data_IF_881874599663
#
_entry.id   IF_881874599663
#
_cell.length_a   1.000
_cell.length_b   1.000
_cell.length_c   1.000
_cell.angle_alpha   90.00
_cell.angle_beta   90.00
_cell.angle_gamma   90.00
#
_symmetry.space_group_name_H-M   'P 1'
#
loop_
_entity.id
_entity.type
_entity.pdbx_description
1 polymer ?
#
# COMPACT_ATOMS: atom_id res chain seq x y z
N UNK A 1 -9.00 -21.53 -71.17
CA UNK A 1 -7.59 -21.93 -70.88
C UNK A 1 -6.74 -20.87 -70.47
N UNK A 2 -7.11 -20.36 -68.87
CA UNK A 2 -6.47 -20.86 -68.10
C UNK A 2 -4.70 -20.78 -67.90
N UNK A 3 -4.42 -19.94 -67.00
CA UNK A 3 -3.29 -19.95 -66.35
C UNK A 3 -3.37 -18.80 -65.73
N UNK A 4 -3.59 -18.81 -64.18
CA UNK A 4 -3.62 -18.52 -62.77
C UNK A 4 -2.14 -18.12 -62.25
N UNK A 5 -1.92 -16.46 -62.34
CA UNK A 5 -0.68 -16.17 -61.83
C UNK A 5 -0.78 -15.65 -60.58
N UNK A 6 -0.32 -16.56 -59.55
CA UNK A 6 -0.84 -16.25 -57.93
C UNK A 6 0.58 -14.67 -57.58
N UNK A 7 -0.40 -13.70 -57.17
CA UNK A 7 0.82 -12.87 -56.41
C UNK A 7 1.03 -13.53 -55.12
N UNK A 8 2.07 -13.33 -55.08
CA UNK A 8 3.07 -13.53 -53.56
C UNK A 8 2.65 -12.11 -52.59
N UNK A 9 2.04 -11.87 -51.93
CA UNK A 9 1.71 -11.67 -50.99
C UNK A 9 3.29 -11.10 -49.98
N UNK A 10 4.83 -11.08 -49.52
CA UNK A 10 5.65 -10.60 -48.91
C UNK A 10 5.01 -10.18 -47.21
N UNK A 11 5.05 -11.46 -46.77
CA UNK A 11 4.64 -11.34 -45.15
C UNK A 11 5.51 -10.46 -44.15
N UNK A 12 5.55 -8.79 -44.43
CA UNK A 12 5.98 -8.31 -43.30
C UNK A 12 5.78 -8.77 -42.33
N UNK A 13 7.46 -8.79 -41.49
CA UNK A 13 7.51 -9.77 -40.18
C UNK A 13 7.42 -8.84 -38.85
N UNK A 14 6.01 -8.81 -38.09
CA UNK A 14 5.88 -8.50 -36.93
C UNK A 14 6.64 -9.58 -36.27
N UNK A 15 7.94 -8.37 -35.80
CA UNK A 15 8.65 -8.56 -34.61
C UNK A 15 7.80 -9.06 -33.06
N UNK A 16 7.89 -10.06 -32.84
CA UNK A 16 7.02 -10.60 -31.78
C UNK A 16 7.49 -10.13 -30.20
N UNK A 17 6.76 -9.43 -30.38
CA UNK A 17 7.14 -8.36 -28.78
C UNK A 17 7.38 -9.67 -27.71
N UNK A 18 8.93 -9.60 -27.68
CA UNK A 18 9.05 -10.53 -26.63
C UNK A 18 8.46 -10.80 -25.56
N UNK A 19 7.78 -11.90 -24.60
CA UNK A 19 7.30 -12.43 -23.45
C UNK A 19 7.53 -11.41 -22.22
N UNK A 20 6.94 -10.99 -21.39
CA UNK A 20 7.80 -10.58 -20.09
C UNK A 20 8.55 -11.34 -19.66
N UNK A 21 10.00 -11.20 -19.59
CA UNK A 21 10.64 -11.87 -18.32
C UNK A 21 9.90 -12.23 -17.08
N UNK A 22 9.08 -13.11 -16.87
CA UNK A 22 8.42 -13.39 -15.81
C UNK A 22 9.27 -13.55 -14.50
N UNK A 23 9.56 -12.80 -13.85
CA UNK A 23 10.48 -13.13 -12.95
C UNK A 23 9.75 -13.94 -11.29
N UNK A 24 10.66 -15.05 -11.03
CA UNK A 24 10.62 -16.00 -10.09
C UNK A 24 9.54 -15.45 -8.54
N UNK A 25 8.95 -16.15 -8.10
CA UNK A 25 8.34 -15.26 -6.95
C UNK A 25 8.88 -15.17 -6.02
N UNK A 26 8.91 -14.62 -4.83
CA UNK A 26 9.82 -14.15 -3.88
C UNK A 26 9.50 -15.72 -3.03
N UNK A 27 10.19 -15.88 -2.11
CA UNK A 27 10.41 -17.06 -0.95
C UNK A 27 10.64 -16.36 0.23
N UNK A 28 10.04 -15.79 1.08
CA UNK A 28 9.91 -15.30 2.15
C UNK A 28 10.03 -16.52 3.64
N UNK A 29 10.35 -15.88 4.72
CA UNK A 29 10.00 -16.90 5.18
C UNK A 29 8.52 -16.66 6.31
N UNK A 30 8.11 -17.19 6.76
CA UNK A 30 6.52 -16.64 7.40
C UNK A 30 6.71 -17.22 9.01
N UNK A 31 5.52 -16.98 9.45
CA UNK A 31 5.30 -17.56 10.74
C UNK A 31 4.06 -18.81 10.31
N UNK A 32 4.09 -19.34 11.38
CA UNK A 32 2.74 -20.60 11.46
C UNK A 32 1.15 -19.84 11.17
N UNK A 33 1.20 -18.26 11.44
CA UNK A 33 0.22 -17.71 11.78
C UNK A 33 -0.09 -17.86 10.11
N UNK A 34 0.71 -17.34 9.18
CA UNK A 34 0.19 -17.09 7.96
C UNK A 34 0.44 -17.96 6.64
N UNK A 35 -0.38 -18.15 5.97
CA UNK A 35 -0.87 -18.61 4.95
C UNK A 35 0.09 -18.10 3.40
N UNK A 36 1.15 -18.11 2.88
CA UNK A 36 1.82 -17.20 2.25
C UNK A 36 1.93 -17.90 1.09
N UNK A 37 1.21 -17.08 0.04
CA UNK A 37 0.98 -17.24 -1.40
C UNK A 37 1.65 -16.41 -2.04
N UNK A 38 2.95 -16.59 -2.39
CA UNK A 38 4.03 -15.87 -3.53
C UNK A 38 3.35 -15.89 -5.19
N UNK A 39 3.32 -15.02 -5.63
CA UNK A 39 3.72 -14.83 -7.24
C UNK A 39 4.48 -13.98 -7.80
N UNK A 40 5.11 -14.20 -8.98
CA UNK A 40 5.75 -13.10 -10.07
C UNK A 40 4.80 -12.43 -10.58
N UNK A 41 3.66 -12.22 -11.29
CA UNK A 41 2.77 -11.51 -11.42
C UNK A 41 1.37 -11.91 -11.30
N UNK A 42 0.13 -10.94 -11.06
CA UNK A 42 -1.41 -11.22 -10.86
C UNK A 42 -1.84 -9.67 -11.52
N UNK A 43 -3.27 -10.32 -11.52
CA UNK A 43 -3.78 -9.19 -11.74
C UNK A 43 -4.14 -8.15 -10.43
N UNK A 44 -4.45 -8.60 -9.58
CA UNK A 44 -4.39 -7.92 -7.68
C UNK A 44 -4.40 -8.63 -6.65
N UNK A 45 -3.48 -8.94 -5.75
CA UNK A 45 -3.36 -9.54 -4.27
C UNK A 45 -4.77 -9.10 -3.45
N UNK A 46 -5.19 -8.24 -3.58
CA UNK A 46 -6.62 -7.84 -3.11
C UNK A 46 -7.51 -8.64 -3.58
N UNK A 47 -7.77 -8.56 -4.91
CA UNK A 47 -8.77 -9.85 -5.39
C UNK A 47 -8.67 -11.21 -5.22
N UNK A 48 -7.27 -11.56 -5.23
CA UNK A 48 -7.12 -13.00 -4.48
C UNK A 48 -7.45 -13.27 -3.25
N UNK A 49 -7.00 -12.22 -2.04
CA UNK A 49 -7.60 -11.94 -0.70
C UNK A 49 -8.54 -12.33 -0.38
N UNK A 50 -9.31 -11.33 -1.44
CA UNK A 50 -10.79 -10.94 -0.98
C UNK A 50 -12.09 -12.64 -1.98
N UNK A 51 -11.16 -13.14 -2.91
CA UNK A 51 -11.76 -14.19 -3.03
C UNK A 51 -11.96 -15.42 -1.88
N UNK A 52 -10.74 -15.79 -1.77
CA UNK A 52 -10.18 -16.24 -0.33
C UNK A 52 -10.99 -16.05 0.97
N UNK A 53 -11.65 -15.08 1.26
CA UNK A 53 -12.58 -14.92 2.01
C UNK A 53 -13.47 -14.72 1.79
N UNK A 54 -14.30 -14.55 0.42
CA UNK A 54 -15.60 -15.20 0.29
C UNK A 54 -15.79 -16.94 0.11
N UNK A 55 -14.90 -17.48 -0.10
CA UNK A 55 -14.67 -19.13 -0.06
C UNK A 55 -14.83 -19.49 1.85
N UNK A 56 -14.30 -18.39 2.67
CA UNK A 56 -14.44 -18.85 4.12
C UNK A 56 -12.99 -19.02 4.17
N UNK A 57 -11.68 -18.84 3.33
CA UNK A 57 -10.74 -19.34 4.44
C UNK A 57 -10.38 -18.67 5.13
N UNK A 58 -9.48 -19.16 6.18
CA UNK A 58 -9.65 -18.33 7.40
C UNK A 58 -8.62 -17.23 7.50
N UNK A 59 -8.38 -16.32 8.51
CA UNK A 59 -7.26 -15.43 8.24
C UNK A 59 -6.07 -16.19 8.29
N UNK A 60 -5.10 -15.20 8.15
CA UNK A 60 -3.45 -15.54 7.62
C UNK A 60 -3.89 -15.47 6.51
N UNK A 61 -4.23 -15.91 6.10
CA UNK A 61 -4.28 -16.24 4.34
C UNK A 61 -3.43 -14.69 3.63
N UNK A 62 -2.56 -14.95 2.93
CA UNK A 62 -1.55 -14.07 2.13
C UNK A 62 -1.38 -14.27 1.13
N UNK A 63 -1.26 -13.00 -0.01
CA UNK A 63 -0.80 -12.90 -0.96
C UNK A 63 0.09 -12.15 -1.40
N UNK A 64 1.63 -12.01 -2.20
CA UNK A 64 2.45 -11.16 -2.31
C UNK A 64 2.58 -11.64 -3.96
N UNK A 65 3.03 -10.44 -4.31
CA UNK A 65 3.26 -10.17 -6.07
C UNK A 65 4.55 -9.17 -6.62
N UNK A 66 5.18 -9.42 -7.32
CA UNK A 66 6.43 -8.47 -7.35
C UNK A 66 5.69 -7.52 -8.82
N UNK A 67 4.19 -7.65 -9.56
CA UNK A 67 4.08 -6.97 -10.07
C UNK A 67 2.37 -7.01 -10.26
N UNK A 68 1.38 -6.28 -10.39
CA UNK A 68 0.12 -6.06 -10.47
C UNK A 68 -0.17 -5.93 -11.87
N UNK A 69 -0.93 -6.36 -13.03
CA UNK A 69 -1.69 -5.96 -14.10
C UNK A 69 -2.99 -4.89 -13.48
N UNK A 70 -3.69 -4.96 -12.52
CA UNK A 70 -4.60 -4.34 -12.67
C UNK A 70 -4.72 -4.14 -10.96
N UNK A 71 -3.42 -3.26 -10.44
CA UNK A 71 -3.60 -3.12 -8.88
C UNK A 71 -4.28 -1.70 -8.29
N UNK A 72 -4.84 -1.71 -7.59
CA UNK A 72 -6.12 -0.26 -7.39
C UNK A 72 -5.18 -0.05 -5.73
N UNK A 73 -5.56 1.41 -5.22
CA UNK A 73 -6.03 1.88 -3.64
C UNK A 73 -7.40 2.06 -3.39
N UNK A 74 -7.42 2.99 -2.57
CA UNK A 74 -9.00 2.88 -1.90
C UNK A 74 -9.66 4.05 -3.35
N UNK A 75 -10.75 3.77 -3.13
CA UNK A 75 -11.88 4.26 -3.98
C UNK A 75 -11.30 3.77 -5.41
N UNK A 76 -10.93 2.93 -5.78
CA UNK A 76 -10.42 2.30 -7.20
C UNK A 76 -9.29 3.02 -7.77
N UNK A 77 -8.79 3.95 -6.80
CA UNK A 77 -7.47 4.86 -7.70
C UNK A 77 -6.64 3.68 -8.12
N UNK A 78 -6.24 3.93 -9.44
CA UNK A 78 -4.89 3.31 -10.11
C UNK A 78 -4.26 3.38 -9.05
N UNK A 79 -3.10 1.89 -8.67
CA UNK A 79 -1.99 1.75 -7.92
C UNK A 79 -1.02 1.03 -9.10
N UNK A 80 -0.35 2.29 -9.92
CA UNK A 80 0.50 1.29 -10.66
C UNK A 80 1.81 0.60 -9.65
N UNK A 81 2.03 -0.76 -10.40
CA UNK A 81 2.50 -2.03 -10.10
C UNK A 81 3.72 -2.29 -10.73
N UNK A 82 4.51 -2.00 -11.28
CA UNK A 82 5.46 -2.71 -11.87
C UNK A 82 6.57 -3.39 -11.10
N UNK A 83 7.48 -4.29 -11.76
CA UNK A 83 8.55 -4.53 -10.75
C UNK A 83 9.34 -3.69 -10.31
N UNK A 84 9.85 -3.76 -8.94
CA UNK A 84 10.68 -3.13 -8.02
C UNK A 84 9.72 -2.49 -7.01
N UNK A 85 8.65 -3.41 -6.77
CA UNK A 85 7.67 -2.81 -6.14
C UNK A 85 7.48 -4.44 -5.06
N UNK A 86 6.55 -4.58 -4.31
CA UNK A 86 6.08 -5.31 -3.54
C UNK A 86 4.46 -4.95 -3.30
N UNK A 87 3.49 -5.76 -3.09
CA UNK A 87 2.22 -5.93 -3.44
C UNK A 87 1.94 -7.23 -2.64
N UNK A 88 1.12 -6.99 -1.84
CA UNK A 88 1.27 -8.02 -0.52
C UNK A 88 -0.66 -7.70 -0.07
N UNK A 89 -0.98 -8.39 0.13
CA UNK A 89 -2.86 -8.54 0.84
C UNK A 89 -2.72 -9.16 1.81
N UNK A 90 -3.48 -8.99 2.96
CA UNK A 90 -3.94 -10.10 3.60
C UNK A 90 -5.17 -10.39 4.44
N UNK A 91 -5.81 -11.38 4.47
CA UNK A 91 -6.99 -11.90 5.28
C UNK A 91 -7.31 -11.73 6.14
N UNK A 92 -8.38 -11.52 7.59
CA UNK A 92 -8.38 -11.05 8.17
C UNK A 92 -9.40 -11.03 8.51
N UNK A 93 -9.33 -11.37 10.39
CA UNK A 93 -11.28 -11.67 10.45
C UNK A 93 -11.21 -11.42 12.20
N UNK A 94 -11.22 -9.97 12.20
CA UNK A 94 -11.24 -9.32 13.49
C UNK A 94 -12.67 -9.35 13.74
N UNK A 95 -12.58 -9.50 15.24
CA UNK A 95 -13.69 -9.87 16.07
C UNK A 95 -14.29 -8.89 16.88
N UNK A 96 -14.13 -7.69 16.66
CA UNK A 96 -14.69 -6.61 17.10
C UNK A 96 -15.72 -5.45 16.59
N UNK A 97 -15.65 -4.23 17.21
CA UNK A 97 -16.92 -3.89 16.64
C UNK A 97 -16.76 -2.81 15.87
N UNK A 98 -17.87 -3.17 14.82
CA UNK A 98 -17.21 -2.04 12.98
C UNK A 98 -16.70 -0.83 13.25
N UNK A 99 -17.18 -0.22 14.30
CA UNK A 99 -16.69 1.01 14.47
C UNK A 99 -14.69 1.33 14.96
N UNK A 100 -14.22 0.01 14.87
CA UNK A 100 -12.83 0.40 15.14
C UNK A 100 -12.40 -0.13 13.86
N UNK A 101 -12.62 -1.33 13.13
CA UNK A 101 -12.29 -1.60 11.64
C UNK A 101 -11.60 -0.05 11.15
N UNK A 102 -11.99 0.75 10.74
CA UNK A 102 -11.61 2.08 10.32
C UNK A 102 -9.88 2.26 10.28
N UNK A 103 -9.58 1.90 12.04
CA UNK A 103 -8.28 1.98 12.79
C UNK A 103 -7.12 1.08 12.49
N UNK A 104 -7.99 -0.32 11.53
CA UNK A 104 -6.59 -1.41 11.69
C UNK A 104 -5.74 -0.96 10.59
N UNK A 105 -6.39 0.32 9.51
CA UNK A 105 -5.38 1.05 8.27
C UNK A 105 -4.42 1.73 9.07
N UNK A 106 -4.93 2.40 10.16
CA UNK A 106 -3.59 3.08 11.08
C UNK A 106 -2.86 2.07 11.69
N UNK A 107 -3.16 0.88 12.16
CA UNK A 107 -2.22 -0.12 12.62
C UNK A 107 -1.30 -0.68 11.92
N UNK A 108 -2.30 -0.71 10.25
CA UNK A 108 -1.48 -1.58 9.28
C UNK A 108 0.05 -0.37 8.71
N UNK A 109 -0.79 0.78 8.85
CA UNK A 109 0.60 1.67 8.73
C UNK A 109 2.03 1.80 9.14
N UNK A 110 1.58 1.65 10.97
CA UNK A 110 2.27 1.46 11.73
C UNK A 110 3.38 0.36 11.63
N UNK A 111 2.96 -1.09 11.29
CA UNK A 111 3.24 -2.46 10.75
C UNK A 111 4.25 -2.19 9.52
N UNK A 112 3.90 -1.51 8.50
CA UNK A 112 4.46 -1.23 7.09
C UNK A 112 5.68 -0.18 7.61
N UNK A 113 5.28 0.65 8.35
CA UNK A 113 6.97 2.34 9.38
C UNK A 113 7.65 1.16 9.89
N UNK A 114 7.26 0.40 10.19
CA UNK A 114 8.39 -0.73 11.55
C UNK A 114 9.51 -1.69 10.28
N UNK A 115 8.08 -2.20 9.07
CA UNK A 115 8.90 -3.47 8.47
C UNK A 115 10.27 -2.08 7.39
N UNK A 116 9.59 -1.41 7.11
CA UNK A 116 10.36 -0.47 6.47
C UNK A 116 11.55 0.56 7.15
N UNK A 117 11.38 0.46 8.10
CA UNK A 117 12.45 1.03 9.05
C UNK A 117 13.76 -0.23 9.52
N UNK A 118 13.00 -1.46 9.60
CA UNK A 118 14.00 -2.51 9.71
C UNK A 118 14.68 -2.96 8.55
N UNK A 119 13.83 -2.81 7.55
CA UNK A 119 15.04 -3.13 6.64
C UNK A 119 16.42 -2.14 5.87
N UNK A 120 15.66 -0.79 6.05
CA UNK A 120 16.63 0.81 5.52
C UNK A 120 16.45 1.60 7.13
N UNK A 121 17.33 1.32 8.08
CA UNK A 121 16.84 2.35 9.43
C UNK A 121 16.92 4.02 8.93
N UNK A 122 17.83 4.57 8.00
CA UNK A 122 17.75 6.07 7.70
C UNK A 122 16.72 6.23 7.06
N UNK A 123 15.30 5.11 6.84
CA UNK A 123 14.45 5.79 6.13
C UNK A 123 13.19 6.46 6.49
N UNK A 124 13.17 6.71 8.25
CA UNK A 124 12.66 7.46 8.75
C UNK A 124 11.27 7.76 8.36
N UNK A 125 10.14 6.71 8.42
CA UNK A 125 9.24 6.62 7.67
C UNK A 125 8.34 7.56 8.54
N UNK A 126 6.89 8.20 8.32
CA UNK A 126 6.36 8.71 8.74
C UNK A 126 4.54 8.57 8.01
N UNK A 127 3.74 8.49 8.82
CA UNK A 127 2.34 8.35 8.09
C UNK A 127 1.50 9.16 8.57
N UNK A 128 1.35 9.44 6.78
CA UNK A 128 0.35 10.24 6.27
C UNK A 128 -1.18 9.71 6.29
N UNK A 129 -2.18 10.18 7.57
CA UNK A 129 -3.85 9.63 7.58
C UNK A 129 -4.28 9.60 6.25
N UNK A 130 -5.44 8.89 5.90
CA UNK A 130 -5.21 7.64 6.59
C UNK A 130 -4.61 6.30 6.47
N UNK A 131 -3.48 6.56 5.60
CA UNK A 131 -3.24 5.06 4.79
C UNK A 131 -1.91 5.31 3.94
N UNK A 132 -1.46 6.20 3.95
CA UNK A 132 0.34 6.83 3.46
C UNK A 132 0.95 6.14 4.48
N UNK A 133 2.38 5.77 3.81
CA UNK A 133 3.62 5.96 4.54
C UNK A 133 4.43 6.33 3.08
N UNK A 134 5.42 8.22 4.03
CA UNK A 134 5.93 8.92 3.53
C UNK A 134 7.58 9.05 3.81
N UNK A 135 8.31 9.15 3.14
CA UNK A 135 9.55 9.44 3.71
C UNK A 135 10.04 11.00 3.35
N UNK A 136 11.36 11.77 3.30
CA UNK A 136 11.52 13.29 3.17
C UNK A 136 11.19 13.32 1.39
N UNK A 137 11.64 12.32 0.53
CA UNK A 137 11.16 12.18 -0.65
C UNK A 137 9.60 12.15 -1.28
N UNK A 138 9.05 11.64 -0.55
CA UNK A 138 7.81 11.45 -1.07
C UNK A 138 7.03 9.99 -0.43
N UNK A 139 5.98 9.75 -1.41
CA UNK A 139 5.73 8.49 -0.62
C UNK A 139 5.97 7.03 -1.23
N UNK A 140 5.93 6.24 -0.31
CA UNK A 140 6.80 4.97 0.32
C UNK A 140 5.94 3.70 -0.24
N UNK A 141 4.60 4.01 0.82
CA UNK A 141 3.18 3.14 0.66
C UNK A 141 2.42 3.40 1.01
N UNK A 142 1.54 2.67 0.02
CA UNK A 142 0.00 2.88 0.30
C UNK A 142 -0.96 1.73 0.51
N UNK A 143 -1.52 1.66 1.90
CA UNK A 143 -2.26 1.10 2.71
C UNK A 143 -4.09 0.98 2.10
N UNK A 144 -4.62 0.28 1.50
CA UNK A 144 -5.91 0.23 1.53
C UNK A 144 -6.69 -1.31 2.61
N UNK A 145 -8.05 -0.51 2.60
CA UNK A 145 -8.54 -1.75 3.61
C UNK A 145 -10.19 -1.89 2.96
N UNK A 146 -10.48 -3.26 3.08
CA UNK A 146 -11.93 -3.48 2.41
C UNK A 146 -12.80 -4.39 3.45
N UNK A 147 -13.74 -4.10 3.63
CA UNK A 147 -14.52 -4.85 4.76
C UNK A 147 -15.28 -5.57 3.64
N UNK A 148 -15.48 -6.98 3.61
CA UNK A 148 -16.02 -8.16 2.90
C UNK A 148 -16.41 -9.36 3.72
N UNK A 149 -17.43 -10.44 4.07
CA UNK A 149 -17.98 -11.80 3.86
C UNK A 149 -17.06 -12.15 5.05
N UNK A 150 -17.64 -11.03 6.28
CA UNK A 150 -17.13 -11.12 8.00
C UNK A 150 -15.55 -11.53 7.92
N UNK A 151 -14.89 -10.43 6.91
CA UNK A 151 -13.28 -10.24 7.03
C UNK A 151 -13.24 -9.12 6.67
N UNK A 152 -11.80 -9.03 6.55
CA UNK A 152 -11.11 -7.48 6.06
C UNK A 152 -10.09 -7.67 5.25
N UNK A 153 -10.04 -7.27 3.97
CA UNK A 153 -8.63 -7.58 2.66
C UNK A 153 -7.72 -5.71 3.59
N UNK A 154 -6.57 -6.51 3.90
CA UNK A 154 -5.71 -5.37 3.90
C UNK A 154 -4.85 -5.75 2.88
N UNK A 155 -4.74 -4.80 1.78
CA UNK A 155 -3.71 -4.63 0.71
C UNK A 155 -2.64 -3.02 1.22
N UNK A 156 -1.38 -3.71 0.77
CA UNK A 156 -0.33 -3.08 1.00
C UNK A 156 0.21 -3.48 -0.05
N UNK A 157 0.99 -1.95 -1.06
CA UNK A 157 1.77 -1.47 -2.29
C UNK A 157 2.74 -1.17 -1.49
N UNK A 158 4.27 -1.49 -1.84
CA UNK A 158 5.17 -0.80 -1.57
C UNK A 158 6.21 -0.82 -2.45
N UNK A 159 6.84 0.70 -2.62
CA UNK A 159 7.82 1.18 -4.07
C UNK A 159 9.25 0.77 -2.94
N UNK A 160 9.95 -0.43 -3.27
CA UNK A 160 10.88 -0.92 -2.93
C UNK A 160 12.20 -0.30 -3.95
N UNK A 161 12.60 -0.47 -5.02
CA UNK A 161 13.47 0.11 -5.95
C UNK A 161 12.57 1.16 -7.24
N UNK A 162 13.33 1.93 -7.85
CA UNK A 162 12.81 2.88 -8.84
C UNK A 162 12.46 1.92 -10.07
N UNK A 163 11.39 1.85 -10.80
CA UNK A 163 11.32 1.02 -12.24
C UNK A 163 12.05 1.97 -13.40
N UNK A 164 12.90 1.00 -14.02
CA UNK A 164 13.26 1.89 -15.40
C UNK A 164 12.22 2.32 -16.40
N UNK A 165 10.97 1.86 -16.51
CA UNK A 165 10.02 2.21 -17.12
C UNK A 165 9.17 3.22 -15.95
N UNK A 166 9.44 4.61 -16.12
CA UNK A 166 8.44 5.00 -15.62
C UNK A 166 7.23 5.09 -16.17
N UNK A 167 6.07 5.03 -15.09
CA UNK A 167 4.66 4.95 -15.67
C UNK A 167 4.85 6.39 -14.32
N UNK A 168 3.85 7.07 -15.56
CA UNK A 168 3.05 8.60 -15.07
C UNK A 168 1.95 7.98 -13.79
N UNK A 169 2.10 8.57 -12.46
CA UNK A 169 1.28 8.14 -11.64
C UNK A 169 0.57 9.38 -11.30
N UNK A 170 -0.84 9.44 -11.68
CA UNK A 170 -1.60 10.32 -11.52
C UNK A 170 -1.86 10.79 -9.61
N UNK A 171 -1.10 11.73 -9.28
CA UNK A 171 -0.96 11.80 -7.99
C UNK A 171 -0.28 13.52 -7.63
N UNK A 172 -0.59 13.88 -6.80
CA UNK A 172 0.00 15.11 -5.90
C UNK A 172 1.06 15.40 -5.52
N UNK A 173 1.16 13.77 -5.21
CA UNK A 173 2.89 13.62 -4.29
C UNK A 173 3.80 12.73 -5.15
N UNK A 174 5.01 13.39 -4.93
CA UNK A 174 6.26 12.69 -5.27
C UNK A 174 6.46 11.08 -4.97
N UNK A 175 6.60 10.41 -5.70
CA UNK A 175 7.27 8.62 -5.19
C UNK A 175 8.35 8.69 -4.66
N UNK A 176 8.62 7.77 -3.74
CA UNK A 176 9.54 7.63 -2.68
C UNK A 176 10.01 6.02 -3.21
N UNK A 177 11.39 5.89 -3.02
CA UNK A 177 12.17 4.31 -3.00
C UNK A 177 12.30 4.39 -1.83
N UNK A 178 12.23 2.74 -1.31
CA UNK A 178 13.19 2.20 -0.25
C UNK A 178 14.41 2.11 -0.16
N UNK A 179 15.23 1.79 -1.38
CA UNK A 179 16.32 1.56 -1.95
C UNK A 179 16.55 2.67 -3.07
N UNK A 180 18.06 3.09 -3.27
CA UNK A 180 18.55 3.47 -4.49
C UNK A 180 18.64 2.23 -5.40
N UNK A 181 18.60 2.51 -6.38
CA UNK A 181 18.73 1.80 -7.79
C UNK A 181 17.59 1.48 -9.03
N UNK A 182 17.94 1.30 -9.74
CA UNK A 182 16.64 0.97 -10.41
C UNK A 182 16.53 -0.37 -11.21
N UNK A 183 15.47 -0.79 -10.89
CA UNK A 183 15.05 -2.30 -11.56
C UNK A 183 15.14 -2.24 -13.39
N UNK A 184 16.21 -2.66 -14.33
CA UNK A 184 16.13 -2.53 -15.32
C UNK A 184 14.98 -3.81 -16.31
N UNK A 185 15.70 -4.95 -16.77
CA UNK A 185 15.49 -6.10 -17.23
C UNK A 185 14.71 -7.38 -16.56
N UNK A 186 15.16 -7.18 -15.22
CA UNK A 186 14.81 -8.37 -14.24
C UNK A 186 15.53 -7.49 -12.77
N UNK A 187 14.91 -8.73 -11.45
CA UNK A 187 15.52 -8.31 -10.31
C UNK A 187 16.74 -9.19 -10.32
N UNK A 188 18.33 -8.49 -9.55
CA UNK A 188 19.46 -9.11 -9.31
C UNK A 188 19.04 -9.77 -8.03
N UNK A 189 19.93 -10.53 -7.90
CA UNK A 189 20.09 -11.50 -6.41
C UNK A 189 20.04 -10.47 -5.24
N UNK A 190 20.86 -9.54 -5.18
CA UNK A 190 20.97 -8.73 -3.70
C UNK A 190 19.13 -8.18 -3.98
N UNK A 191 19.34 -7.58 -5.08
CA UNK A 191 17.08 -6.65 -5.10
C UNK A 191 16.38 -7.86 -4.52
N UNK A 192 16.47 -9.13 -5.12
CA UNK A 192 15.23 -9.70 -4.36
C UNK A 192 15.34 -10.22 -3.04
N UNK A 193 16.61 -10.54 -2.36
CA UNK A 193 17.09 -10.91 -1.04
C UNK A 193 16.60 -9.71 -0.51
N UNK A 194 16.16 -8.41 -0.82
CA UNK A 194 16.09 -6.57 0.15
C UNK A 194 14.51 -6.87 -0.03
N UNK A 195 14.12 -7.24 -1.19
CA UNK A 195 12.35 -7.54 -1.21
C UNK A 195 11.91 -8.48 -0.38
N UNK A 196 12.18 -9.52 -0.60
CA UNK A 196 12.07 -10.73 0.32
C UNK A 196 11.80 -10.44 1.60
N UNK A 197 13.13 -9.64 2.47
CA UNK A 197 13.57 -9.09 4.10
C UNK A 197 11.99 -7.66 3.86
N UNK A 198 11.54 -7.57 2.98
CA UNK A 198 10.68 -6.08 2.95
C UNK A 198 9.23 -7.19 3.04
N UNK A 199 8.95 -8.30 2.49
CA UNK A 199 7.74 -8.88 2.80
C UNK A 199 7.74 -9.61 4.33
N UNK A 200 9.00 -10.54 4.71
CA UNK A 200 9.13 -11.26 6.08
C UNK A 200 8.88 -9.88 7.40
N UNK A 201 10.12 -8.80 6.90
CA UNK A 201 9.61 -7.69 8.01
C UNK A 201 8.06 -7.33 8.34
N UNK A 202 7.22 -6.86 6.97
CA UNK A 202 6.07 -6.70 7.15
C UNK A 202 4.67 -7.87 7.71
N UNK A 203 5.09 -9.19 7.44
CA UNK A 203 4.91 -10.14 8.05
C UNK A 203 4.46 -10.27 9.54
N UNK A 204 5.58 -10.44 9.53
CA UNK A 204 6.01 -10.18 11.19
C UNK A 204 5.20 -9.02 11.99
N UNK A 205 5.58 -7.88 11.87
CA UNK A 205 4.83 -6.50 12.25
C UNK A 205 3.46 -6.35 11.78
N UNK A 206 3.25 -6.64 10.90
CA UNK A 206 1.77 -6.89 10.88
C UNK A 206 0.79 -7.93 11.95
N UNK A 207 1.42 -9.60 11.98
CA UNK A 207 1.26 -9.85 12.90
C UNK A 207 1.20 -9.88 14.59
N UNK A 208 2.43 -9.11 14.84
CA UNK A 208 2.65 -8.31 16.07
C UNK A 208 1.23 -7.44 16.57
N UNK A 209 0.82 -6.63 15.59
CA UNK A 209 0.15 -5.04 15.98
C UNK A 209 -1.09 -5.94 15.85
N UNK A 210 -1.59 -6.25 14.58
CA UNK A 210 -2.46 -6.80 14.73
C UNK A 210 -2.99 -7.82 15.88
N UNK A 211 -2.48 -8.81 16.76
CA UNK A 211 -2.46 -9.19 17.63
C UNK A 211 -2.60 -8.20 18.96
N UNK A 212 -1.99 -7.19 19.27
CA UNK A 212 -1.95 -6.21 20.07
C UNK A 212 -3.35 -5.40 19.71
N UNK A 213 -3.52 -4.64 18.46
CA UNK A 213 -5.11 -4.33 18.52
C UNK A 213 -6.24 -4.76 18.60
N UNK A 214 -6.20 -6.36 18.34
CA UNK A 214 -7.12 -6.98 19.01
C UNK A 214 -7.71 -7.19 20.35
N UNK A 215 -6.28 -7.22 20.82
CA UNK A 215 -6.47 -7.09 22.45
C UNK A 215 -6.84 -5.47 23.27
N UNK A 216 -6.20 -4.49 23.17
CA UNK A 216 -5.92 -3.17 23.24
C UNK A 216 -6.34 -2.18 22.75
N UNK A 217 -6.77 -2.22 21.33
CA UNK A 217 -7.72 -1.36 20.71
C UNK A 217 -6.42 -0.69 20.03
N UNK A 218 -7.16 0.60 19.09
CA UNK A 218 -5.96 1.67 18.50
C UNK A 218 -6.07 2.59 19.64
N UNK A 219 -6.39 3.02 20.88
CA UNK A 219 -6.09 3.81 22.11
C UNK A 219 -4.48 3.14 22.19
N UNK A 220 -4.01 2.26 22.47
CA UNK A 220 -2.70 1.99 22.68
C UNK A 220 -1.58 2.50 21.83
N UNK A 221 -2.26 2.60 20.61
CA UNK A 221 -1.14 3.37 19.56
C UNK A 221 -0.75 4.73 19.43
N UNK A 222 -1.97 5.49 20.37
CA UNK A 222 -1.90 7.19 19.80
C UNK A 222 -0.30 7.51 19.58
N UNK A 223 0.34 7.25 21.25
CA UNK A 223 1.30 8.21 21.06
C UNK A 223 2.25 7.43 19.93
N UNK A 224 2.66 6.22 20.12
CA UNK A 224 3.35 5.61 18.78
C UNK A 224 3.01 6.49 17.45
N UNK A 225 1.66 6.41 16.55
CA UNK A 225 1.33 7.33 15.61
C UNK A 225 1.47 8.31 15.51
N UNK A 226 1.59 8.98 16.85
CA UNK A 226 1.96 10.44 17.02
C UNK A 226 3.04 10.98 16.68
N UNK A 227 4.15 10.00 17.40
CA UNK A 227 5.25 9.97 16.76
C UNK A 227 5.79 9.75 15.45
N UNK A 228 5.24 9.13 15.10
CA UNK A 228 5.47 9.18 13.18
C UNK A 228 4.47 9.80 12.24
N UNK A 229 3.42 11.00 13.15
CA UNK A 229 2.57 11.37 12.42
C UNK A 229 3.14 12.71 11.67
N UNK A 230 2.70 11.97 10.14
CA UNK A 230 3.16 13.39 9.28
C UNK A 230 2.16 14.15 9.51
N UNK A 231 2.69 15.65 8.94
CA UNK A 231 1.86 17.07 9.40
C UNK A 231 1.09 17.51 10.46
N UNK A 232 1.65 17.08 11.64
CA UNK A 232 1.28 17.58 12.78
C UNK A 232 1.86 18.88 12.95
N UNK A 233 0.74 20.02 13.52
CA UNK A 233 0.77 21.11 13.97
C UNK A 233 1.12 21.57 12.60
N UNK A 234 0.61 21.48 11.42
CA UNK A 234 0.72 21.81 10.09
C UNK A 234 0.01 22.68 9.45
N UNK A 235 -0.78 23.20 8.92
CA UNK A 235 -1.91 23.80 7.78
C UNK A 235 -2.14 22.98 6.95
N UNK A 236 -3.58 22.46 7.13
CA UNK A 236 -3.91 22.08 5.88
C UNK A 236 -5.42 22.10 5.72
N UNK A 237 -5.61 21.66 4.14
CA UNK A 237 -7.14 21.61 3.57
C UNK A 237 -7.45 20.13 3.48
N UNK A 238 -8.54 19.71 3.99
CA UNK A 238 -9.01 18.37 4.06
C UNK A 238 -9.92 18.37 2.73
N UNK A 239 -10.05 17.87 1.80
CA UNK A 239 -10.99 17.56 0.99
C UNK A 239 -12.07 16.21 1.60
N UNK A 240 -13.21 16.76 1.35
CA UNK A 240 -14.42 15.29 1.89
C UNK A 240 -13.99 14.62 0.83
N UNK A 241 -14.45 13.21 1.24
CA UNK A 241 -15.02 12.08 -0.15
C UNK A 241 -15.87 12.40 -0.76
N UNK A 242 -17.04 13.20 -0.31
CA UNK A 242 -18.44 13.13 -0.52
C UNK A 242 -18.81 14.57 -0.91
N UNK A 243 -17.80 15.69 -0.86
CA UNK A 243 -18.69 16.55 -1.44
C UNK A 243 -17.30 17.80 -2.18
N UNK A 244 -17.92 19.20 -2.45
CA UNK A 244 -17.05 20.22 -3.12
C UNK A 244 -16.37 20.87 -1.60
N UNK A 245 -16.65 20.70 -0.42
CA UNK A 245 -16.37 21.22 0.84
C UNK A 245 -15.10 21.01 0.80
N UNK A 246 -14.20 21.56 1.94
CA UNK A 246 -13.05 21.62 2.06
C UNK A 246 -12.89 21.96 3.41
N UNK A 247 -12.65 21.78 4.35
CA UNK A 247 -12.10 22.23 6.14
C UNK A 247 -10.67 22.41 5.88
N UNK A 248 -10.41 23.92 6.43
CA UNK A 248 -9.11 24.11 6.33
C UNK A 248 -9.19 24.21 7.85
N UNK A 249 -7.63 24.30 8.61
CA UNK A 249 -7.14 23.81 10.27
C UNK A 249 -5.71 23.64 10.46
N UNK A 250 -5.61 23.45 11.03
CA UNK A 250 -4.11 22.86 12.03
C UNK A 250 -4.32 21.28 12.38
N UNK A 251 -3.89 20.62 11.80
CA UNK A 251 -3.75 19.22 12.38
C UNK A 251 -3.14 18.67 13.30
N UNK A 252 -3.89 18.15 14.50
CA UNK A 252 -3.65 17.85 15.71
C UNK A 252 -3.23 16.91 16.37
N UNK A 253 -4.02 15.56 15.57
CA UNK A 253 -3.36 13.75 15.52
C UNK A 253 -4.68 13.34 15.34
N UNK A 254 -4.82 12.28 15.83
CA UNK A 254 -5.87 11.31 15.54
C UNK A 254 -6.38 10.87 17.18
N UNK A 255 -7.90 10.65 17.62
CA UNK A 255 -8.71 10.56 18.25
C UNK A 255 -8.50 8.53 18.36
N UNK A 256 -8.83 8.25 19.87
CA UNK A 256 -9.45 6.21 19.89
C UNK A 256 -9.85 5.82 19.01
N UNK A 257 -10.74 6.52 18.13
CA UNK A 257 -11.17 5.91 16.69
C UNK A 257 -10.62 6.07 15.37
N UNK A 258 -9.47 6.83 15.44
CA UNK A 258 -8.89 6.84 14.39
C UNK A 258 -9.13 8.29 13.29
N UNK A 259 -9.92 9.07 14.21
CA UNK A 259 -10.19 10.21 13.35
C UNK A 259 -9.32 11.41 13.04
N UNK A 260 -9.47 12.10 11.86
CA UNK A 260 -8.12 13.23 12.33
C UNK A 260 -8.85 14.34 12.85
N UNK A 261 -8.20 14.80 13.64
CA UNK A 261 -8.02 16.15 14.87
C UNK A 261 -7.79 17.23 14.02
N UNK A 262 -8.78 18.31 13.48
CA UNK A 262 -8.35 19.18 13.03
C UNK A 262 -8.93 20.49 14.08
N UNK A 263 -7.78 21.51 14.24
CA UNK A 263 -8.68 22.81 14.98
C UNK A 263 -8.45 23.91 14.01
N UNK A 264 -9.96 24.41 13.47
CA UNK A 264 -10.18 25.50 13.11
C UNK A 264 -10.02 26.91 13.32
N UNK A 265 -10.29 27.89 13.01
CA UNK A 265 -9.07 29.21 13.12
C UNK A 265 -10.07 29.89 14.49
N UNK A 266 -11.09 29.10 15.13
CA UNK A 266 -11.48 29.62 15.98
C UNK A 266 -11.31 29.01 17.48
N UNK A 267 -10.36 27.80 17.42
CA UNK A 267 -9.76 27.00 18.25
C UNK A 267 -10.54 25.70 18.59
N UNK A 268 -11.85 25.92 17.63
CA UNK A 268 -12.33 24.08 18.26
C UNK A 268 -11.36 23.11 17.06
N UNK A 269 -11.51 22.24 17.88
CA UNK A 269 -11.44 21.01 17.15
C UNK A 269 -12.34 19.46 16.56
N UNK A 270 -12.16 19.66 15.64
CA UNK A 270 -13.44 18.81 14.64
C UNK A 270 -12.58 17.77 14.27
N UNK A 271 -13.32 16.41 14.48
CA UNK A 271 -12.53 14.76 14.37
C UNK A 271 -13.60 14.47 12.93
N UNK A 272 -12.43 14.41 11.75
CA UNK A 272 -12.81 13.84 10.55
C UNK A 272 -12.55 12.45 10.31
N UNK A 273 -13.98 11.73 9.97
CA UNK A 273 -13.28 10.15 9.69
C UNK A 273 -13.29 9.73 8.36
N UNK A 274 -13.06 11.16 7.50
CA UNK A 274 -12.77 10.62 6.34
C UNK A 274 -12.33 11.73 5.55
N UNK A 275 -11.63 11.43 4.67
CA UNK A 275 -10.99 12.77 3.84
C UNK A 275 -9.94 12.30 3.03
N UNK A 276 -9.32 13.53 2.46
CA UNK A 276 -8.19 13.53 1.88
C UNK A 276 -6.68 14.83 2.31
N UNK A 277 -5.65 14.89 3.19
CA UNK A 277 -5.36 16.04 3.33
C UNK A 277 -4.28 16.05 2.35
N UNK A 278 -3.92 17.14 2.12
CA UNK A 278 -3.67 18.49 1.49
C UNK A 278 -2.91 19.38 2.19
N UNK A 279 -1.64 19.40 2.49
CA UNK A 279 -0.67 20.13 3.10
C UNK A 279 -0.92 21.72 2.12
N UNK A 280 -1.39 22.70 2.95
CA UNK A 280 -1.78 24.01 1.61
C UNK A 280 -0.61 25.15 2.27
N UNK A 281 0.32 25.07 3.11
CA UNK A 281 1.21 26.00 3.52
C UNK A 281 2.55 24.77 4.12
N UNK A 282 3.79 24.86 3.45
CA UNK A 282 5.14 24.17 4.07
C UNK A 282 5.66 25.47 4.73
N UNK A 283 5.41 26.28 5.37
CA UNK A 283 5.54 27.18 5.92
C UNK A 283 7.25 26.67 6.73
N UNK A 284 8.11 27.19 5.60
CA UNK A 284 9.41 26.79 6.66
C UNK A 284 9.88 27.39 7.71
#
# INVERSE_FOLDING_TARGET
MEVLSRSEHQNNGRVAKGAPSVAAPLRPAVSSFWDLHAYACVRSTNELVKEALRQGVPEGYCATALEQEGGYGRQGRVWASPLGGVYTSFALRPSVPPQMLPTLSLVASLAVADALERVRSSCNPLIKWPNDVLCSEGKLAGISLEALAGGVCVGVGVNVYEPFAKREVEGKYSLAYLQDGVVEAGLSAEQRTVMTQVVESMLEAMECRYGRWLQEGFSAFIDEYSQRFAYRDKRASLALINGDETIEGIIRGVDGLGRLLVENDVGIVVPMSSGEVHVTSLQR
#
